data_IF_806138851881
#
_entry.id   IF_806138851881
#
_cell.length_a   1.000
_cell.length_b   1.000
_cell.length_c   1.000
_cell.angle_alpha   90.00
_cell.angle_beta   90.00
_cell.angle_gamma   90.00
#
_symmetry.space_group_name_H-M   'P 1'
#
loop_
_entity.id
_entity.type
_entity.pdbx_description
1 polymer ?
#
# COMPACT_ATOMS: atom_id res chain seq x y z
N UNK A 1 -8.93 36.52 34.13
CA UNK A 1 -8.61 35.02 34.98
C UNK A 1 -7.02 35.48 35.97
N UNK A 2 -7.67 35.08 37.15
CA UNK A 2 -6.53 34.73 38.43
C UNK A 2 -5.93 33.44 38.25
N UNK A 3 -4.71 33.43 38.79
CA UNK A 3 -3.38 32.33 39.10
C UNK A 3 -4.90 31.11 40.12
N UNK A 4 -5.65 31.31 40.71
CA UNK A 4 -6.27 30.53 41.65
C UNK A 4 -7.36 29.81 40.79
N UNK A 5 -8.06 30.43 40.18
CA UNK A 5 -9.10 30.14 38.70
C UNK A 5 -8.01 29.17 37.80
N UNK A 6 -7.17 29.42 37.44
CA UNK A 6 -6.15 28.79 36.98
C UNK A 6 -5.46 27.30 37.38
N UNK A 7 -4.78 27.49 38.76
CA UNK A 7 -4.89 26.39 39.78
C UNK A 7 -6.19 25.66 39.76
N UNK A 8 -7.38 25.96 40.07
CA UNK A 8 -8.51 25.40 40.17
C UNK A 8 -8.89 24.22 38.90
N UNK A 9 -8.55 25.48 38.03
CA UNK A 9 -9.22 24.58 36.60
C UNK A 9 -8.20 23.43 36.12
N UNK A 10 -6.89 23.45 36.44
CA UNK A 10 -5.84 22.35 36.22
C UNK A 10 -6.03 21.10 36.75
N UNK A 11 -6.47 21.43 38.71
CA UNK A 11 -6.95 20.60 39.28
C UNK A 11 -8.12 19.68 38.92
N UNK A 12 -9.27 19.92 38.40
CA UNK A 12 -10.30 19.67 38.09
C UNK A 12 -10.29 18.83 36.78
N UNK A 13 -9.04 19.14 36.28
CA UNK A 13 -9.01 18.35 35.01
C UNK A 13 -8.16 17.57 35.34
N UNK A 14 -7.06 17.33 35.68
CA UNK A 14 -6.37 16.10 36.28
C UNK A 14 -7.07 15.17 36.98
N UNK A 15 -7.88 15.72 38.26
CA UNK A 15 -8.52 14.71 38.63
C UNK A 15 -10.57 14.19 37.84
N UNK A 16 -10.40 15.11 36.84
CA UNK A 16 -11.33 13.73 35.85
C UNK A 16 -10.90 13.41 34.93
N UNK A 17 -9.61 13.08 34.69
CA UNK A 17 -8.54 12.23 34.35
C UNK A 17 -8.31 12.86 32.54
N UNK A 18 -8.76 13.92 31.98
CA UNK A 18 -8.94 14.21 30.86
C UNK A 18 -7.63 13.94 30.10
N UNK A 19 -7.03 13.78 29.10
CA UNK A 19 -5.70 13.92 28.31
C UNK A 19 -5.40 15.54 28.09
N UNK A 20 -4.51 15.65 28.64
CA UNK A 20 -3.62 16.42 27.78
C UNK A 20 -3.93 16.74 26.12
N UNK A 21 -3.99 17.99 25.41
CA UNK A 21 -3.76 18.11 24.30
C UNK A 21 -2.40 17.26 23.85
N UNK A 22 -1.32 17.37 24.47
CA UNK A 22 -0.10 17.02 24.14
C UNK A 22 -0.31 15.35 24.05
N UNK A 23 -1.19 14.53 24.82
CA UNK A 23 -0.86 13.13 25.39
C UNK A 23 -1.93 12.62 24.36
N UNK A 24 -3.18 13.80 24.07
CA UNK A 24 -3.82 13.10 22.86
C UNK A 24 -3.32 13.07 21.55
N UNK A 25 -2.36 13.88 20.73
CA UNK A 25 -1.79 14.25 19.98
C UNK A 25 -0.88 12.69 19.57
N UNK A 26 -0.09 12.44 21.06
CA UNK A 26 1.12 11.26 20.94
C UNK A 26 -0.02 10.25 20.84
N UNK A 27 -1.36 9.86 21.72
CA UNK A 27 -2.33 8.83 21.02
C UNK A 27 -2.48 8.56 19.23
N UNK A 28 -3.08 9.53 18.71
CA UNK A 28 -3.17 9.73 17.62
C UNK A 28 -2.42 9.34 16.70
N UNK A 29 -1.08 10.12 17.33
CA UNK A 29 0.43 9.72 16.29
C UNK A 29 0.80 7.93 16.38
N UNK A 30 0.64 7.39 17.61
CA UNK A 30 0.94 6.52 17.89
C UNK A 30 -0.07 5.42 17.15
N UNK A 31 -1.75 5.74 17.37
CA UNK A 31 -1.91 4.69 16.22
C UNK A 31 -1.95 4.77 15.11
N UNK A 32 -1.64 5.65 14.55
CA UNK A 32 -1.35 6.04 13.07
C UNK A 32 0.44 5.38 12.58
N UNK A 33 0.92 5.32 13.53
CA UNK A 33 2.14 4.56 13.05
C UNK A 33 1.71 3.25 13.77
N UNK A 34 1.40 2.09 14.44
CA UNK A 34 0.74 0.92 14.58
C UNK A 34 -0.32 0.26 13.54
N UNK A 35 -1.15 1.58 12.72
CA UNK A 35 -1.95 0.97 11.33
C UNK A 35 -0.61 1.39 10.19
N UNK A 36 0.16 1.78 10.06
CA UNK A 36 1.19 1.65 9.44
C UNK A 36 2.07 0.33 9.53
N UNK A 37 2.72 0.30 10.82
CA UNK A 37 3.70 -1.00 10.25
C UNK A 37 2.39 -2.17 10.35
N UNK A 38 1.26 -2.05 10.54
CA UNK A 38 0.23 -3.27 10.33
C UNK A 38 0.51 -3.39 8.27
N UNK A 39 -0.24 -1.97 7.81
CA UNK A 39 0.02 -2.10 6.31
C UNK A 39 1.00 -2.57 5.95
N UNK A 40 2.60 -1.78 6.27
CA UNK A 40 3.82 -2.53 5.86
C UNK A 40 4.16 -3.68 6.06
N UNK A 41 3.56 -4.42 6.85
CA UNK A 41 3.86 -5.54 7.19
C UNK A 41 3.12 -6.72 6.37
N UNK A 42 1.92 -6.25 5.78
CA UNK A 42 0.70 -7.02 4.72
C UNK A 42 1.38 -6.81 3.59
N UNK A 43 2.06 -5.61 3.25
CA UNK A 43 3.09 -4.96 1.54
C UNK A 43 4.18 -6.25 1.74
N UNK A 44 4.75 -6.16 3.11
CA UNK A 44 6.26 -6.95 3.02
C UNK A 44 5.84 -8.56 2.36
N UNK A 45 4.71 -9.15 3.10
CA UNK A 45 4.34 -10.53 3.11
C UNK A 45 3.64 -10.89 1.47
N UNK A 46 3.08 -9.36 0.90
CA UNK A 46 2.39 -9.56 -0.22
C UNK A 46 3.42 -9.68 -1.44
N UNK A 47 4.98 -8.75 -1.00
CA UNK A 47 5.87 -8.67 -2.14
C UNK A 47 6.71 -9.99 -1.80
N UNK A 48 7.05 -10.10 -0.55
CA UNK A 48 7.53 -11.40 -0.48
C UNK A 48 6.83 -12.56 -1.26
N UNK A 49 5.38 -13.27 -1.61
CA UNK A 49 4.77 -13.89 -2.63
C UNK A 49 5.25 -13.62 -4.04
N UNK A 50 4.82 -12.44 -3.97
CA UNK A 50 4.97 -12.01 -5.65
C UNK A 50 6.80 -12.23 -6.58
N UNK A 51 7.82 -12.35 -5.45
CA UNK A 51 9.06 -12.61 -5.46
C UNK A 51 9.15 -14.16 -5.66
N UNK A 52 8.71 -14.63 -4.96
CA UNK A 52 8.46 -16.10 -5.02
C UNK A 52 8.22 -17.09 -5.88
N UNK A 53 7.01 -16.14 -6.82
CA UNK A 53 6.14 -16.70 -7.69
C UNK A 53 6.87 -16.59 -8.92
N UNK A 54 8.03 -15.21 -9.00
CA UNK A 54 8.81 -14.77 -10.23
C UNK A 54 9.91 -15.48 -10.20
N UNK A 55 10.53 -16.15 -8.75
CA UNK A 55 11.58 -16.43 -8.91
C UNK A 55 10.97 -18.41 -9.76
N UNK A 56 9.61 -18.74 -9.29
CA UNK A 56 9.26 -20.04 -9.98
C UNK A 56 9.26 -19.99 -11.15
N UNK A 57 9.05 -18.75 -11.93
CA UNK A 57 8.64 -18.58 -13.09
C UNK A 57 9.85 -18.63 -14.29
N UNK A 58 10.93 -17.68 -13.47
CA UNK A 58 12.27 -17.76 -13.94
C UNK A 58 12.88 -18.84 -14.05
N UNK A 59 12.78 -20.08 -12.99
CA UNK A 59 13.48 -21.17 -12.95
C UNK A 59 12.46 -22.24 -13.65
N UNK A 60 11.30 -22.16 -14.25
CA UNK A 60 10.59 -22.91 -14.81
C UNK A 60 11.06 -22.54 -16.26
N UNK A 61 10.78 -20.64 -16.67
CA UNK A 61 11.12 -20.78 -18.13
C UNK A 61 13.23 -20.78 -18.52
N UNK A 62 13.93 -20.78 -17.36
CA UNK A 62 15.54 -21.29 -17.97
C UNK A 62 15.36 -22.92 -18.11
N UNK A 63 14.26 -23.84 -16.75
CA UNK A 63 14.57 -25.56 -17.38
C UNK A 63 13.75 -25.29 -18.97
N UNK A 64 12.72 -25.14 -19.22
CA UNK A 64 11.99 -24.93 -20.51
C UNK A 64 13.26 -25.17 -21.51
N UNK A 65 13.96 -23.90 -21.67
CA UNK A 65 15.58 -23.63 -22.62
C UNK A 65 16.09 -24.49 -22.63
N UNK A 66 16.41 -24.66 -21.39
CA UNK A 66 17.99 -26.44 -21.00
C UNK A 66 16.78 -27.37 -21.79
N UNK A 67 15.80 -28.09 -21.54
CA UNK A 67 14.89 -28.86 -22.31
C UNK A 67 15.01 -28.35 -23.96
N UNK A 68 15.10 -27.45 -24.09
CA UNK A 68 14.96 -26.96 -25.93
C UNK A 68 16.26 -27.40 -26.70
N UNK A 69 17.53 -26.67 -25.64
CA UNK A 69 18.70 -27.41 -26.34
C UNK A 69 19.01 -28.51 -26.32
N UNK A 70 18.38 -29.63 -24.99
CA UNK A 70 18.55 -30.65 -25.30
C UNK A 70 17.84 -31.91 -25.82
N UNK A 71 17.00 -30.68 -26.04
CA UNK A 71 15.53 -31.39 -27.48
C UNK A 71 16.67 -31.66 -29.05
N UNK A 72 17.04 -30.20 -29.08
CA UNK A 72 17.59 -30.01 -30.51
C UNK A 72 18.90 -30.93 -30.66
N UNK A 73 19.76 -31.27 -29.76
CA UNK A 73 20.31 -32.62 -29.82
C UNK A 73 20.60 -33.45 -29.65
N UNK A 74 19.36 -33.93 -29.41
CA UNK A 74 18.44 -35.84 -29.35
C UNK A 74 18.35 -36.39 -27.95
N UNK A 75 19.08 -35.27 -27.09
CA UNK A 75 18.90 -35.80 -25.62
C UNK A 75 17.40 -35.84 -24.70
N UNK A 76 16.59 -36.85 -25.69
CA UNK A 76 15.57 -36.88 -24.86
C UNK A 76 14.97 -36.84 -23.46
N UNK A 77 16.04 -37.70 -23.09
CA UNK A 77 15.84 -38.23 -21.21
C UNK A 77 16.38 -37.15 -20.19
N UNK A 78 16.99 -36.25 -20.61
CA UNK A 78 17.28 -34.90 -20.24
C UNK A 78 16.56 -33.61 -20.43
N UNK A 79 16.47 -33.68 -21.32
CA UNK A 79 15.15 -32.57 -21.86
C UNK A 79 13.90 -32.58 -20.71
N UNK A 80 13.45 -33.95 -20.28
CA UNK A 80 12.10 -34.59 -20.06
C UNK A 80 12.64 -34.18 -18.11
N UNK A 81 14.05 -34.54 -18.04
CA UNK A 81 14.74 -34.38 -16.40
C UNK A 81 14.37 -32.31 -16.25
N UNK A 82 15.21 -32.27 -17.08
CA UNK A 82 15.15 -30.66 -16.45
C UNK A 82 12.95 -29.97 -16.66
N UNK A 83 11.94 -30.39 -17.87
CA UNK A 83 10.94 -30.14 -17.49
C UNK A 83 10.00 -30.44 -16.25
N UNK A 84 10.58 -31.86 -15.49
CA UNK A 84 9.94 -32.30 -14.51
C UNK A 84 10.64 -32.20 -13.38
N UNK A 85 11.95 -31.41 -13.26
CA UNK A 85 12.71 -31.05 -12.12
C UNK A 85 12.16 -29.78 -11.70
N UNK A 86 12.01 -29.02 -13.14
CA UNK A 86 11.42 -27.69 -12.60
C UNK A 86 9.94 -27.48 -11.76
N UNK A 87 8.95 -28.26 -11.66
CA UNK A 87 7.87 -28.03 -11.57
C UNK A 87 7.37 -28.43 -10.57
N UNK A 88 8.64 -29.00 -9.40
CA UNK A 88 8.34 -29.55 -7.63
C UNK A 88 6.80 -30.51 -7.56
N UNK A 89 6.53 -30.50 -8.63
CA UNK A 89 5.16 -31.68 -8.41
C UNK A 89 3.89 -31.12 -8.38
N UNK A 90 3.75 -29.72 -8.71
CA UNK A 90 2.79 -28.92 -8.87
C UNK A 90 2.15 -29.52 -10.30
N UNK A 91 1.04 -30.61 -10.58
CA UNK A 91 0.57 -31.32 -11.87
C UNK A 91 -0.80 -30.56 -11.57
N UNK A 92 -0.67 -30.35 -12.67
CA UNK A 92 -2.04 -29.75 -13.34
C UNK A 92 -2.56 -30.90 -14.48
N UNK A 93 -3.83 -31.39 -13.68
CA UNK A 93 -4.53 -32.66 -14.56
C UNK A 93 -4.99 -32.20 -15.93
N UNK A 94 -4.12 -33.08 -17.10
CA UNK A 94 -4.08 -32.94 -18.09
C UNK A 94 -4.89 -34.02 -18.30
N UNK A 95 -6.33 -33.87 -19.59
CA UNK A 95 -7.09 -35.33 -19.13
C UNK A 95 -6.30 -36.42 -20.23
N UNK A 96 -6.68 -37.63 -19.93
CA UNK A 96 -6.09 -39.30 -20.41
C UNK A 96 -5.69 -38.99 -22.04
N UNK A 97 -7.01 -38.52 -22.32
CA UNK A 97 -7.78 -38.61 -24.08
C UNK A 97 -7.16 -37.45 -25.02
N UNK A 98 -6.52 -36.66 -24.44
CA UNK A 98 -6.08 -35.48 -25.40
C UNK A 98 -4.93 -35.95 -26.12
N UNK A 99 -4.98 -35.27 -26.90
CA UNK A 99 -4.48 -35.36 -28.51
C UNK A 99 -3.05 -34.01 -28.46
N UNK A 100 -2.03 -34.53 -28.88
CA UNK A 100 -1.10 -33.50 -29.55
C UNK A 100 -1.53 -31.99 -30.25
N UNK A 101 -2.51 -32.48 -31.09
CA UNK A 101 -3.56 -30.92 -31.43
C UNK A 101 -4.56 -30.44 -30.76
N UNK A 102 -4.97 -30.93 -29.36
CA UNK A 102 -5.51 -30.45 -28.88
C UNK A 102 -4.97 -29.65 -27.61
N UNK A 103 -4.00 -30.03 -27.45
CA UNK A 103 -2.87 -29.15 -26.25
C UNK A 103 -3.10 -27.68 -26.19
N UNK A 104 -2.86 -27.04 -27.88
CA UNK A 104 -3.08 -25.48 -27.31
C UNK A 104 -4.50 -24.67 -27.03
N UNK A 105 -5.01 -25.53 -27.50
CA UNK A 105 -7.01 -25.13 -26.78
C UNK A 105 -7.36 -25.68 -25.67
N UNK A 106 -6.67 -26.62 -25.31
CA UNK A 106 -6.56 -27.37 -23.80
C UNK A 106 -5.69 -25.81 -22.76
N UNK A 107 -4.64 -25.32 -23.19
CA UNK A 107 -3.68 -24.49 -22.32
C UNK A 107 -4.57 -23.21 -22.63
N UNK A 108 -4.86 -22.51 -23.59
CA UNK A 108 -5.47 -21.41 -23.77
C UNK A 108 -6.56 -21.60 -22.84
N UNK A 109 -7.69 -22.67 -22.74
CA UNK A 109 -8.81 -23.06 -21.90
C UNK A 109 -8.40 -22.76 -20.06
N UNK A 110 -7.45 -22.76 -19.61
CA UNK A 110 -6.37 -22.92 -18.37
C UNK A 110 -6.12 -21.33 -18.16
N UNK A 111 -5.63 -19.97 -19.48
CA UNK A 111 -5.28 -19.13 -19.07
C UNK A 111 -6.50 -18.32 -18.94
N UNK A 112 -7.77 -18.01 -17.88
CA UNK A 112 -8.12 -17.09 -17.69
C UNK A 112 -7.92 -16.94 -16.44
N UNK A 113 -8.00 -15.87 -16.01
CA UNK A 113 -8.16 -14.62 -14.88
C UNK A 113 -9.08 -15.17 -14.15
N UNK A 114 -9.69 -14.84 -12.45
CA UNK A 114 -10.89 -14.98 -11.78
C UNK A 114 -11.86 -13.94 -12.08
N UNK A 115 -11.35 -12.98 -12.73
CA UNK A 115 -12.58 -12.13 -13.42
C UNK A 115 -13.20 -12.41 -14.69
N UNK A 116 -12.48 -13.51 -15.80
CA UNK A 116 -12.91 -13.77 -17.13
C UNK A 116 -12.27 -12.55 -17.73
N UNK A 117 -11.35 -12.36 -17.78
CA UNK A 117 -10.78 -11.31 -18.75
C UNK A 117 -9.33 -11.92 -19.12
N UNK A 118 -8.90 -12.50 -20.33
CA UNK A 118 -7.70 -13.01 -20.85
C UNK A 118 -6.78 -12.00 -20.79
N UNK A 119 -5.93 -11.76 -19.22
CA UNK A 119 -5.50 -10.32 -18.86
C UNK A 119 -4.32 -10.45 -18.09
N UNK A 120 -2.77 -9.96 -17.48
CA UNK A 120 -2.46 -9.74 -16.50
C UNK A 120 -3.02 -8.27 -16.16
N UNK A 121 -2.90 -7.78 -15.08
CA UNK A 121 -3.36 -6.53 -14.57
C UNK A 121 -2.47 -5.86 -15.42
N UNK A 122 -2.56 -4.66 -15.84
CA UNK A 122 -1.64 -3.41 -16.15
C UNK A 122 -0.80 -3.01 -14.90
N UNK A 123 0.33 -2.44 -15.55
CA UNK A 123 0.70 -1.97 -14.30
C UNK A 123 -0.01 -0.65 -13.21
N UNK A 124 -0.95 -0.06 -14.27
CA UNK A 124 -1.29 0.80 -14.00
C UNK A 124 -2.32 0.04 -12.84
N UNK A 125 -3.31 -0.97 -13.32
CA UNK A 125 -4.47 -1.50 -12.53
C UNK A 125 -3.50 -2.19 -11.60
N UNK A 126 -2.50 -2.91 -11.61
CA UNK A 126 -1.86 -3.62 -10.29
C UNK A 126 -1.80 -2.27 -9.17
N UNK A 127 -1.10 -1.11 -9.77
CA UNK A 127 -0.74 -0.23 -8.74
C UNK A 127 -1.98 0.53 -8.19
N UNK A 128 -3.43 0.81 -8.82
CA UNK A 128 -4.56 1.37 -8.46
C UNK A 128 -5.33 0.02 -7.11
N UNK A 129 -5.00 -1.38 -7.81
CA UNK A 129 -5.61 -1.81 -6.92
C UNK A 129 -4.29 -2.50 -5.63
N UNK A 130 -3.04 -2.00 -5.64
CA UNK A 130 -2.29 -1.71 -4.11
C UNK A 130 -3.40 -0.82 -3.56
N UNK A 131 -2.97 0.11 -3.85
CA UNK A 131 -3.81 1.21 -3.45
C UNK A 131 -4.80 0.88 -2.40
N UNK A 132 -5.99 0.60 -3.20
CA UNK A 132 -6.81 0.50 -2.61
C UNK A 132 -7.06 -0.97 -1.38
N UNK A 133 -5.93 -1.31 -1.61
CA UNK A 133 -5.71 -2.32 -0.58
C UNK A 133 -4.59 -1.56 0.66
N UNK A 134 -4.16 -0.39 0.33
CA UNK A 134 -3.37 0.14 1.58
C UNK A 134 -3.70 1.30 2.03
N UNK A 135 -5.02 1.40 2.60
CA UNK A 135 -5.35 3.15 2.64
C UNK A 135 -5.04 3.42 3.89
N UNK A 136 -3.81 3.25 4.89
CA UNK A 136 -3.48 3.82 6.05
C UNK A 136 -2.22 4.26 5.07
N UNK A 137 -1.44 3.97 4.25
CA UNK A 137 -0.07 4.78 3.71
C UNK A 137 -1.16 6.51 2.97
N UNK A 138 -2.29 6.40 2.62
CA UNK A 138 -2.66 7.28 1.77
C UNK A 138 -2.95 8.79 3.04
N UNK A 139 -3.78 7.39 4.26
CA UNK A 139 -4.60 8.51 4.81
C UNK A 139 -2.93 9.41 5.85
N UNK A 140 -2.30 8.51 6.12
CA UNK A 140 -1.47 8.72 6.95
C UNK A 140 -0.29 9.81 5.79
N UNK A 141 -0.39 9.82 4.84
CA UNK A 141 0.10 10.76 3.47
C UNK A 141 -0.34 12.49 4.11
N UNK A 142 -1.62 11.97 3.93
CA UNK A 142 -2.87 13.00 4.18
C UNK A 142 -2.98 14.04 5.02
N UNK A 143 -2.81 12.95 6.15
CA UNK A 143 -2.39 13.64 7.52
C UNK A 143 -1.20 14.60 7.67
N UNK A 144 0.01 14.13 7.11
CA UNK A 144 1.38 14.90 7.30
C UNK A 144 1.71 15.85 6.29
N UNK A 145 0.53 16.05 5.40
CA UNK A 145 -0.22 17.20 4.51
C UNK A 145 -0.96 18.47 4.99
N UNK A 146 -1.97 17.60 5.43
CA UNK A 146 -2.71 18.24 6.88
C UNK A 146 -1.67 19.55 7.77
N UNK A 147 -0.70 18.32 8.53
CA UNK A 147 0.14 19.36 9.15
C UNK A 147 1.03 20.07 8.67
N UNK A 148 1.03 19.99 7.81
CA UNK A 148 2.29 21.38 7.20
C UNK A 148 1.76 22.46 6.84
N UNK A 149 0.19 22.00 6.28
CA UNK A 149 -0.53 22.94 6.08
C UNK A 149 -1.20 23.89 6.96
N UNK A 150 -1.45 23.79 8.42
CA UNK A 150 -1.61 23.72 9.77
C UNK A 150 -0.73 24.64 10.64
N UNK A 151 0.72 24.01 10.19
CA UNK A 151 1.64 25.24 10.46
C UNK A 151 2.42 26.44 10.00
N UNK A 152 1.69 26.03 8.28
CA UNK A 152 1.42 27.11 7.81
C UNK A 152 0.32 28.12 8.10
N UNK A 153 -0.65 27.69 8.08
CA UNK A 153 -1.57 28.73 8.52
C UNK A 153 -1.30 29.55 10.38
N UNK A 154 -0.75 28.53 10.77
CA UNK A 154 0.10 29.23 12.38
C UNK A 154 1.30 30.59 12.18
N UNK A 155 1.97 30.05 11.19
CA UNK A 155 2.65 30.92 10.89
C UNK A 155 2.33 32.37 10.39
N UNK A 156 0.86 32.24 9.23
CA UNK A 156 0.71 33.66 8.96
C UNK A 156 0.07 34.45 9.62
N UNK A 157 -0.37 33.72 11.09
CA UNK A 157 -1.34 34.49 12.21
C UNK A 157 -0.22 34.68 13.39
N UNK A 158 1.39 34.96 12.67
CA UNK A 158 2.31 35.78 13.76
C UNK A 158 2.49 37.06 13.03
N UNK A 159 1.61 38.04 14.15
CA UNK A 159 1.32 39.19 13.69
C UNK A 159 2.75 40.39 13.67
N UNK A 160 2.87 40.97 12.15
CA UNK A 160 3.31 41.55 11.97
C UNK A 160 3.35 43.53 12.15
N UNK A 161 3.91 44.27 11.70
CA UNK A 161 4.36 45.78 12.06
C UNK A 161 2.71 46.36 11.23
N UNK A 162 2.02 45.70 10.60
CA UNK A 162 0.89 46.23 10.09
C UNK A 162 -0.45 45.58 9.56
N UNK A 163 -1.28 46.06 10.39
CA UNK A 163 -2.38 45.26 10.85
C UNK A 163 -3.38 44.89 9.68
N UNK A 164 -3.02 45.90 9.00
CA UNK A 164 -3.77 45.55 7.08
C UNK A 164 -3.63 44.46 6.84
N UNK A 165 -2.02 44.10 6.88
CA UNK A 165 -1.32 42.75 6.16
C UNK A 165 -1.63 41.76 7.33
N UNK A 166 -1.36 41.87 8.08
CA UNK A 166 -2.00 40.68 9.34
C UNK A 166 -3.50 40.55 8.96
N UNK A 167 -4.63 40.97 8.98
CA UNK A 167 -5.98 40.89 8.74
C UNK A 167 -6.30 39.94 7.27
N UNK A 168 -4.80 40.37 6.49
CA UNK A 168 -4.84 39.07 4.80
C UNK A 168 -4.04 37.96 5.33
N UNK A 169 -3.05 38.20 6.20
CA UNK A 169 -2.25 36.93 6.38
C UNK A 169 -3.65 35.74 6.77
N UNK A 170 -4.31 36.51 8.27
CA UNK A 170 -5.31 35.48 8.83
C UNK A 170 -6.57 35.10 8.02
N UNK A 171 -7.04 35.61 6.91
CA UNK A 171 -7.46 35.04 6.01
C UNK A 171 -6.95 34.34 5.21
N UNK A 172 -6.00 33.98 4.58
CA UNK A 172 -5.26 33.26 4.26
C UNK A 172 -4.77 31.95 5.05
N UNK A 173 -4.43 31.96 6.45
CA UNK A 173 -4.43 31.08 6.87
C UNK A 173 -6.02 30.43 7.41
N UNK A 174 -7.36 31.15 7.87
CA UNK A 174 -8.79 30.55 7.66
C UNK A 174 -8.91 29.66 6.30
N UNK A 175 -7.90 29.97 5.01
CA UNK A 175 -8.08 29.23 3.84
C UNK A 175 -7.67 28.05 4.17
N UNK A 176 -6.16 27.76 4.70
CA UNK A 176 -5.04 26.78 4.87
C UNK A 176 -5.73 25.79 5.91
N UNK A 177 -6.56 26.36 6.92
CA UNK A 177 -7.21 25.48 8.01
C UNK A 177 -8.45 24.55 7.33
N UNK A 178 -9.11 25.08 6.55
CA UNK A 178 -10.01 24.84 5.49
C UNK A 178 -9.98 24.01 4.93
N UNK A 179 -8.44 24.23 4.42
CA UNK A 179 -7.98 22.90 3.09
C UNK A 179 -7.02 21.97 3.78
N UNK A 180 -6.74 21.78 4.97
CA UNK A 180 -6.09 20.78 6.38
C UNK A 180 -7.47 20.10 6.49
N UNK A 181 -7.94 20.37 6.99
CA UNK A 181 -9.23 19.65 7.54
C UNK A 181 -9.57 18.89 6.03
N UNK A 182 -10.21 19.14 5.09
CA UNK A 182 -10.56 18.42 3.54
C UNK A 182 -9.28 17.52 3.25
N UNK A 183 -8.38 17.57 3.64
CA UNK A 183 -7.10 16.86 3.45
C UNK A 183 -7.24 15.55 4.48
N UNK A 184 -7.61 15.75 5.92
CA UNK A 184 -8.20 14.83 6.74
C UNK A 184 -9.28 13.91 6.11
N UNK A 185 -10.32 14.67 5.81
CA UNK A 185 -11.48 14.04 6.06
C UNK A 185 -11.58 13.07 4.73
N UNK A 186 -11.34 13.46 3.42
CA UNK A 186 -11.43 13.44 2.34
C UNK A 186 -10.09 11.70 1.83
N UNK A 187 -8.99 11.37 3.21
CA UNK A 187 -8.91 10.34 3.22
C UNK A 187 -9.11 8.74 3.16
N UNK A 188 -10.44 8.86 3.38
CA UNK A 188 -11.32 7.83 3.68
C UNK A 188 -11.37 6.71 2.60
#
# INVERSE_FOLDING_TARGET
>A
MNIETVNELITSLESAGELSIKERKYLELARAYQQLAAENAYLLNGAARELNTSWMFHKTMLGAQAALVCLAHGYQAAAREWLEGTTDEAGVEIPDDITVGQLPEWFDSQMVSNDGKSGFLTRAEAEEAIRKACPATDAYLAGIKADGVEEFAAKLRIPGDDPFMDAIADSVAGAADSYAKQLREGAK
#
